data_IF_139427446457
#
_entry.id   IF_139427446457
#
_cell.length_a   1.000
_cell.length_b   1.000
_cell.length_c   1.000
_cell.angle_alpha   90.00
_cell.angle_beta   90.00
_cell.angle_gamma   90.00
#
_symmetry.space_group_name_H-M   'P 1'
#
loop_
_entity.id
_entity.type
_entity.pdbx_description
1 polymer ?
#
# COMPACT_ATOMS: atom_id res chain seq x y z
N UNK A 1 -7.72 -15.72 -8.72
CA UNK A 1 -7.16 -15.71 -7.52
C UNK A 1 -6.08 -14.36 -7.38
N UNK A 2 -7.02 -13.36 -6.29
CA UNK A 2 -6.36 -12.18 -6.80
C UNK A 2 -4.91 -11.63 -5.96
N UNK A 3 -3.74 -11.27 -6.36
CA UNK A 3 -2.99 -11.55 -6.04
C UNK A 3 -2.38 -10.26 -5.27
N UNK A 4 -2.14 -10.35 -4.07
CA UNK A 4 -1.72 -9.39 -3.14
C UNK A 4 -0.76 -8.41 -3.56
N UNK A 5 0.05 -7.59 -3.83
CA UNK A 5 1.57 -6.60 -4.21
C UNK A 5 1.78 -6.43 -3.14
N UNK A 6 3.16 -6.30 -2.30
CA UNK A 6 3.21 -5.41 -0.76
C UNK A 6 3.93 -4.55 -1.68
N UNK A 7 4.33 -4.50 -2.98
CA UNK A 7 5.14 -3.14 -3.21
C UNK A 7 4.21 -2.08 -3.52
N UNK A 8 3.05 -2.67 -4.46
CA UNK A 8 1.97 -1.63 -4.81
C UNK A 8 1.36 -0.88 -3.25
N UNK A 9 0.97 -1.68 -2.35
CA UNK A 9 0.66 -1.30 -1.10
C UNK A 9 0.99 -0.13 -0.30
N UNK A 10 2.74 -0.82 -0.49
CA UNK A 10 3.72 0.19 0.49
C UNK A 10 3.51 1.42 -0.53
N UNK A 11 3.71 1.46 -1.59
CA UNK A 11 3.62 3.10 -3.10
C UNK A 11 2.10 4.01 -2.31
N UNK A 12 1.16 2.88 -2.06
CA UNK A 12 -0.20 3.53 -2.10
C UNK A 12 0.00 4.70 -0.53
N UNK A 13 0.62 3.90 0.38
CA UNK A 13 0.30 4.32 1.51
C UNK A 13 1.22 5.72 1.46
N UNK A 14 2.24 5.50 1.25
CA UNK A 14 3.75 6.71 0.83
C UNK A 14 3.46 8.03 -0.07
N UNK A 15 2.11 7.38 -0.61
CA UNK A 15 1.54 8.59 -1.79
C UNK A 15 -0.05 9.13 -1.32
N UNK A 16 -0.41 8.57 -0.51
CA UNK A 16 -1.72 8.95 0.22
C UNK A 16 -1.43 9.97 1.91
N UNK A 17 -0.11 9.16 2.37
CA UNK A 17 0.39 9.99 3.22
C UNK A 17 0.79 11.16 2.73
N UNK A 18 2.20 11.37 1.68
CA UNK A 18 2.20 12.68 0.86
C UNK A 18 1.31 13.45 0.67
N UNK A 19 0.32 13.09 0.68
CA UNK A 19 -0.83 13.96 -0.07
C UNK A 19 -1.71 14.78 1.38
N UNK A 20 -1.18 14.28 2.88
CA UNK A 20 -1.44 14.65 3.47
C UNK A 20 -0.33 15.79 3.89
N UNK A 21 0.79 15.93 3.35
CA UNK A 21 2.31 16.33 4.01
C UNK A 21 2.98 15.38 5.02
N UNK A 22 2.49 14.08 4.97
CA UNK A 22 3.73 13.13 5.97
C UNK A 22 4.50 12.29 5.38
N UNK A 23 5.71 12.21 5.75
CA UNK A 23 6.40 11.59 5.00
C UNK A 23 6.59 10.02 5.72
N UNK A 24 5.97 8.95 4.89
CA UNK A 24 6.49 7.57 5.54
C UNK A 24 7.25 7.45 5.06
N UNK A 25 8.49 6.46 5.42
CA UNK A 25 9.51 5.40 4.66
C UNK A 25 9.36 4.06 4.99
N UNK A 26 9.65 3.69 4.07
CA UNK A 26 9.68 2.48 3.95
C UNK A 26 10.60 1.81 5.58
N UNK A 27 11.43 2.36 6.45
CA UNK A 27 12.04 2.23 7.25
C UNK A 27 11.02 2.15 8.05
N UNK A 28 10.17 3.27 8.41
CA UNK A 28 8.78 3.44 9.23
C UNK A 28 7.73 2.60 8.86
N UNK A 29 7.50 1.75 7.95
CA UNK A 29 6.56 0.70 7.83
C UNK A 29 7.55 -0.38 8.33
N UNK A 30 8.53 -0.97 8.02
CA UNK A 30 9.36 -1.83 8.26
C UNK A 30 9.08 -2.25 10.32
N UNK A 31 9.48 -0.73 10.62
CA UNK A 31 9.71 -0.99 12.13
C UNK A 31 8.24 -1.28 12.95
N UNK A 32 6.94 -0.65 12.13
CA UNK A 32 5.82 -0.57 12.33
C UNK A 32 5.23 -1.65 12.05
N UNK A 33 5.87 -2.78 11.10
CA UNK A 33 5.27 -3.88 11.09
C UNK A 33 6.01 -4.89 11.65
N UNK A 34 6.78 -4.45 12.91
CA UNK A 34 7.68 -4.90 13.44
C UNK A 34 9.05 -5.86 12.47
N UNK A 35 9.32 -6.10 11.30
CA UNK A 35 9.92 -6.59 10.52
C UNK A 35 11.60 -5.95 10.20
N UNK A 36 12.78 -7.05 10.18
CA UNK A 36 14.04 -6.34 9.73
C UNK A 36 13.90 -5.78 8.52
N UNK A 37 14.33 -5.06 7.67
CA UNK A 37 14.53 -4.32 6.71
C UNK A 37 15.18 -5.19 5.91
N UNK A 38 15.55 -6.57 6.13
CA UNK A 38 15.74 -7.73 5.16
C UNK A 38 14.72 -8.46 4.40
N UNK A 39 14.19 -8.56 5.83
CA UNK A 39 12.62 -9.31 5.66
C UNK A 39 11.31 -8.41 4.30
N UNK A 40 11.27 -7.34 5.36
CA UNK A 40 10.51 -6.29 4.25
C UNK A 40 11.43 -6.29 2.97
N UNK A 41 12.60 -6.04 2.92
CA UNK A 41 13.19 -6.15 1.01
C UNK A 41 12.68 -7.19 0.82
N UNK A 42 13.03 -8.16 1.32
CA UNK A 42 12.44 -9.63 0.58
C UNK A 42 10.83 -9.55 0.05
N UNK A 43 9.88 -9.36 1.10
CA UNK A 43 8.67 -8.96 0.35
C UNK A 43 8.33 -7.81 -0.50
N UNK A 44 9.22 -6.51 -0.20
CA UNK A 44 9.16 -5.66 -1.17
C UNK A 44 9.30 -6.22 -2.71
N UNK A 45 10.51 -6.73 -2.53
CA UNK A 45 11.03 -7.21 -4.32
C UNK A 45 10.18 -8.65 -4.36
N UNK A 46 10.01 -9.18 -3.93
CA UNK A 46 9.10 -10.39 -4.69
C UNK A 46 7.62 -9.95 -4.78
N UNK A 47 7.26 -8.91 -4.46
CA UNK A 47 6.04 -8.29 -4.48
C UNK A 47 4.93 -9.15 -3.44
N UNK A 48 5.64 -10.23 -2.37
CA UNK A 48 4.47 -10.97 -2.35
C UNK A 48 5.13 -11.13 -0.52
N UNK A 49 4.19 -10.88 0.23
CA UNK A 49 4.09 -10.87 1.72
C UNK A 49 2.78 -11.84 2.25
N UNK A 50 2.99 -12.42 3.59
CA UNK A 50 2.60 -13.35 4.46
C UNK A 50 1.44 -12.36 4.89
N UNK A 51 -0.04 -13.05 4.70
CA UNK A 51 -1.68 -12.38 5.06
C UNK A 51 -1.35 -11.45 6.41
N UNK A 52 -0.77 -11.97 6.97
CA UNK A 52 -0.35 -11.23 8.19
C UNK A 52 0.08 -9.99 8.49
N UNK A 53 1.18 -10.12 7.64
CA UNK A 53 1.60 -8.90 7.38
C UNK A 53 0.79 -7.75 6.91
N UNK A 54 -0.12 -7.71 5.59
CA UNK A 54 -1.43 -7.21 5.42
C UNK A 54 -1.99 -6.91 6.64
N UNK A 55 -2.68 -7.48 7.52
CA UNK A 55 -3.45 -7.55 8.25
C UNK A 55 -2.77 -6.46 9.26
N UNK A 56 -1.60 -6.08 9.43
CA UNK A 56 -0.58 -5.52 10.27
C UNK A 56 -0.79 -4.13 9.83
N UNK A 57 -0.57 -4.06 8.41
CA UNK A 57 -0.42 -2.57 7.30
C UNK A 57 -2.13 -1.86 7.48
N UNK A 58 -3.18 -2.91 7.68
CA UNK A 58 -4.68 -2.19 7.96
C UNK A 58 -4.17 -1.68 8.94
N UNK A 59 -3.94 -2.73 9.88
CA UNK A 59 -3.79 -2.13 11.57
C UNK A 59 -3.14 -0.64 11.20
N UNK A 60 -1.85 -0.75 11.25
CA UNK A 60 -0.81 0.75 11.06
C UNK A 60 -1.41 1.86 10.43
N UNK A 61 -1.76 1.43 9.04
CA UNK A 61 -2.04 2.79 7.99
C UNK A 61 -3.11 2.42 7.03
N UNK A 62 -4.03 1.63 7.68
CA UNK A 62 -5.77 1.79 7.06
C UNK A 62 -6.41 3.17 7.26
N UNK A 63 -5.84 3.67 7.56
CA UNK A 63 -6.21 5.48 7.50
C UNK A 63 -5.71 6.23 6.20
N UNK A 64 -4.21 5.65 5.54
CA UNK A 64 -4.49 6.06 4.20
C UNK A 64 -4.84 4.58 2.87
N UNK A 65 -4.72 3.57 3.80
CA UNK A 65 -5.12 2.63 3.04
C UNK A 65 -7.20 2.84 2.50
N UNK A 66 -7.63 3.72 3.01
CA UNK A 66 -8.93 3.97 2.95
C UNK A 66 -10.40 3.26 3.38
N UNK A 67 -11.13 4.09 4.15
CA UNK A 67 -12.38 3.46 4.57
C UNK A 67 -12.92 2.04 4.20
N UNK A 68 -12.51 1.74 2.85
CA UNK A 68 -12.93 0.95 1.70
C UNK A 68 -12.21 -0.53 1.81
N UNK A 69 -11.83 -1.04 2.79
CA UNK A 69 -10.90 -2.27 3.00
C UNK A 69 -10.00 -2.23 1.99
N UNK A 70 -8.61 -2.96 2.29
CA UNK A 70 -7.70 -3.19 1.57
C UNK A 70 -8.60 -4.52 0.62
N UNK A 71 -9.12 -3.76 -0.30
CA UNK A 71 -9.68 -5.00 -1.54
C UNK A 71 -8.31 -4.36 -2.33
N UNK A 72 -7.53 -5.35 -2.31
CA UNK A 72 -7.92 -6.77 -3.37
C UNK A 72 -7.44 -5.92 -5.01
N UNK A 73 -7.16 -4.66 -5.25
CA UNK A 73 -7.11 -3.69 -6.20
C UNK A 73 -5.34 -3.55 -6.26
N UNK A 74 -4.97 -5.30 -6.88
CA UNK A 74 -3.34 -4.58 -7.22
C UNK A 74 -4.17 -5.43 -8.78
N UNK A 75 -3.83 -4.56 -9.79
CA UNK A 75 -4.95 -4.46 -10.87
C UNK A 75 -6.30 -4.10 -11.12
N UNK A 76 -6.18 -2.94 -10.94
CA UNK A 76 -7.35 -2.03 -11.83
C UNK A 76 -5.75 -1.04 -12.60
N UNK A 77 -4.92 -1.42 -13.20
CA UNK A 77 -4.55 -0.59 -14.62
C UNK A 77 -6.30 -0.41 -15.33
N UNK A 78 -6.77 0.83 -14.69
CA UNK A 78 -7.87 1.76 -15.70
C UNK A 78 -6.74 3.06 -15.42
N UNK A 79 -6.15 3.25 -16.22
CA UNK A 79 -5.95 4.70 -17.52
C UNK A 79 -6.84 5.03 -17.98
N UNK A 80 -7.80 6.03 -17.39
CA UNK A 80 -8.21 7.33 -18.33
C UNK A 80 -8.53 8.27 -17.36
N UNK A 81 -7.79 9.18 -17.21
CA UNK A 81 -8.01 10.85 -17.21
C UNK A 81 -8.75 11.70 -18.34
N UNK A 82 -9.64 12.03 -18.27
CA UNK A 82 -10.12 13.27 -18.05
C UNK A 82 -11.42 13.42 -17.85
N UNK A 83 -11.63 13.90 -16.22
CA UNK A 83 -12.93 15.07 -16.14
C UNK A 83 -12.41 16.14 -16.97
N UNK A 84 -13.54 16.97 -17.25
CA UNK A 84 -15.13 16.96 -16.73
C UNK A 84 -15.99 17.57 -17.97
N UNK A 85 -16.95 17.11 -17.79
CA UNK A 85 -18.54 18.24 -18.35
C UNK A 85 -18.27 19.73 -20.05
N UNK A 86 -19.18 18.90 -20.53
CA UNK A 86 -19.83 19.59 -21.85
C UNK A 86 -21.04 19.31 -22.65
N UNK A 87 -21.76 18.89 -22.37
CA UNK A 87 -23.17 19.27 -22.87
C UNK A 87 -24.78 18.79 -22.57
#
# INVERSE_FOLDING_TARGET
MMKKFFAATISIIQRRARDRDIYISQVDIASALNLSHELFNQYFVSDEAPEEVFKLLEKHFGEYLGTGKIRWEIKQEEIDLPDPDDE
#
